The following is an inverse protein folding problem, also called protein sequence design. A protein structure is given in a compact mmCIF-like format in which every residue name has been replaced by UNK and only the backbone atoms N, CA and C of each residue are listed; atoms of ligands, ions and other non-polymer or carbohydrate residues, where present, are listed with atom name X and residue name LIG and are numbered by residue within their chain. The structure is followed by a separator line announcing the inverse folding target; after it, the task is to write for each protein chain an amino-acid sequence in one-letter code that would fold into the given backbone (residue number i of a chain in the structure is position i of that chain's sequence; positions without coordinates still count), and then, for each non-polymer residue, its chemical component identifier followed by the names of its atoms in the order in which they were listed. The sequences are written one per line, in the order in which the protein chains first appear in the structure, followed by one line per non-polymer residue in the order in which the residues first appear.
data_IF_214716458116
#
_entry.id   IF_214716458116
#
_cell.length_a   1.000
_cell.length_b   1.000
_cell.length_c   1.000
_cell.angle_alpha   90.00
_cell.angle_beta   90.00
_cell.angle_gamma   90.00
#
_symmetry.space_group_name_H-M   'P 1'
#
loop_
_entity.id
_entity.type
_entity.pdbx_description
1 polymer ?
#
# COMPACT_ATOMS: atom_id res chain seq x y z
N UNK A 1 -12.43 23.64 -66.75
CA UNK A 1 -11.32 24.07 -67.20
C UNK A 1 -10.37 23.03 -66.79
N UNK A 2 -9.72 22.31 -67.91
CA UNK A 2 -9.17 20.90 -67.64
C UNK A 2 -7.55 21.26 -67.14
N UNK A 3 -6.71 20.25 -67.08
CA UNK A 3 -5.27 20.09 -66.83
C UNK A 3 -4.92 20.97 -65.47
N UNK A 4 -3.54 20.25 -64.84
CA UNK A 4 -2.53 19.27 -65.22
C UNK A 4 -2.18 18.54 -64.18
N UNK A 5 -2.34 16.99 -64.02
CA UNK A 5 -1.65 16.03 -63.38
C UNK A 5 0.29 15.74 -63.50
N UNK A 6 0.77 15.96 -62.42
CA UNK A 6 2.22 15.81 -62.66
C UNK A 6 2.94 14.74 -61.29
N UNK A 7 2.88 13.70 -62.50
CA UNK A 7 3.75 12.02 -61.32
C UNK A 7 5.41 12.94 -61.30
N UNK A 8 6.02 12.49 -60.60
CA UNK A 8 7.69 12.35 -60.10
C UNK A 8 8.15 11.75 -58.66
N UNK A 9 8.32 10.22 -58.50
CA UNK A 9 9.25 9.36 -57.99
C UNK A 9 10.48 9.52 -57.35
N UNK A 10 10.12 9.58 -56.30
CA UNK A 10 11.20 8.47 -55.19
C UNK A 10 12.47 8.98 -54.81
N UNK A 11 12.76 9.09 -53.98
CA UNK A 11 14.18 8.87 -52.90
C UNK A 11 13.94 8.03 -51.96
N UNK A 12 14.23 6.88 -51.99
CA UNK A 12 14.39 6.07 -50.52
C UNK A 12 15.78 6.14 -50.58
N UNK A 13 16.25 6.83 -49.05
CA UNK A 13 17.61 6.36 -48.43
C UNK A 13 16.97 5.80 -47.18
N UNK A 14 17.62 4.66 -47.93
CA UNK A 14 18.31 3.22 -46.54
C UNK A 14 19.71 3.44 -45.94
N UNK A 15 19.76 3.61 -44.21
CA UNK A 15 21.03 3.79 -43.75
C UNK A 15 20.76 2.73 -43.23
N UNK A 16 21.09 1.29 -43.11
CA UNK A 16 21.84 0.09 -42.31
C UNK A 16 22.74 0.80 -41.01
N UNK A 17 22.63 -0.32 -40.15
CA UNK A 17 24.30 -0.11 -39.42
C UNK A 17 23.91 0.89 -37.75
N UNK A 18 23.75 0.47 -36.81
CA UNK A 18 24.91 -0.60 -35.87
C UNK A 18 23.94 -1.82 -35.12
N UNK A 19 24.36 -3.28 -35.28
CA UNK A 19 23.47 -3.99 -33.77
C UNK A 19 24.90 -4.39 -32.97
N UNK A 20 24.81 -3.13 -32.20
CA UNK A 20 25.84 -3.11 -30.65
C UNK A 20 25.33 -4.42 -29.40
N UNK A 21 25.88 -5.50 -29.60
CA UNK A 21 25.58 -6.79 -28.83
C UNK A 21 26.59 -6.32 -27.25
N UNK A 22 26.78 -5.76 -26.60
CA UNK A 22 27.51 -5.89 -25.65
C UNK A 22 26.87 -6.66 -23.92
N UNK A 23 28.14 -7.67 -24.98
CA UNK A 23 28.47 -8.95 -23.57
C UNK A 23 30.01 -7.70 -22.73
N UNK A 24 29.27 -7.45 -21.60
CA UNK A 24 30.34 -6.73 -20.82
C UNK A 24 30.17 -8.08 -19.24
N UNK A 25 31.76 -8.68 -19.61
CA UNK A 25 32.25 -9.33 -18.82
C UNK A 25 32.51 -8.66 -17.25
N UNK A 26 32.47 -9.62 -16.22
CA UNK A 26 33.16 -9.13 -14.75
C UNK A 26 34.34 -8.88 -14.92
N UNK A 27 35.19 -7.83 -14.55
CA UNK A 27 36.47 -7.49 -13.42
C UNK A 27 36.20 -6.79 -12.36
N UNK A 28 37.18 -7.81 -11.34
CA UNK A 28 36.99 -6.96 -9.86
C UNK A 28 38.28 -5.79 -10.16
N UNK A 29 38.78 -5.72 -8.88
CA UNK A 29 40.06 -4.37 -8.85
C UNK A 29 39.23 -2.86 -8.67
N UNK A 30 39.01 -2.15 -7.90
CA UNK A 30 39.87 -1.72 -6.77
C UNK A 30 40.57 -0.10 -7.07
N UNK A 31 39.00 0.70 -6.61
CA UNK A 31 40.31 2.30 -6.29
C UNK A 31 39.99 2.20 -5.02
N UNK A 32 40.85 3.01 -4.30
CA UNK A 32 40.69 3.63 -3.12
C UNK A 32 40.94 5.23 -2.67
N UNK A 33 39.61 5.85 -3.02
CA UNK A 33 40.05 7.47 -2.45
C UNK A 33 39.17 7.53 -0.92
N UNK A 34 40.47 7.93 -0.08
CA UNK A 34 39.90 8.44 0.91
C UNK A 34 39.14 9.81 0.67
N UNK A 35 38.32 9.89 0.88
CA UNK A 35 37.83 11.77 1.24
C UNK A 35 36.73 11.69 2.42
N UNK A 36 37.63 12.49 3.45
CA UNK A 36 36.95 12.91 4.49
C UNK A 36 35.46 14.03 4.86
N UNK A 37 34.36 13.27 4.16
CA UNK A 37 33.17 14.17 4.03
C UNK A 37 32.35 13.88 4.98
N UNK A 38 32.14 14.92 5.78
CA UNK A 38 31.21 15.16 6.93
C UNK A 38 30.11 14.18 6.96
N UNK A 39 29.21 12.89 7.23
CA UNK A 39 28.16 12.67 7.07
C UNK A 39 26.54 13.53 8.01
N UNK A 40 25.32 13.67 7.52
CA UNK A 40 24.90 14.15 8.14
C UNK A 40 23.66 13.17 8.75
N UNK A 41 23.81 13.25 10.19
CA UNK A 41 22.88 12.62 10.92
C UNK A 41 21.75 12.29 10.42
N UNK A 42 21.42 11.04 10.39
CA UNK A 42 19.69 10.29 10.29
C UNK A 42 19.45 9.95 11.32
N UNK A 43 18.71 10.43 12.49
CA UNK A 43 18.12 9.88 13.52
C UNK A 43 17.24 8.64 12.51
N UNK A 44 17.16 7.36 12.62
CA UNK A 44 16.35 6.12 12.58
C UNK A 44 17.15 5.56 11.43
N UNK A 45 17.68 5.02 11.74
CA UNK A 45 18.26 3.27 10.54
C UNK A 45 18.00 2.20 11.26
N UNK A 46 16.94 1.49 11.01
CA UNK A 46 15.84 0.24 11.75
C UNK A 46 17.25 -0.87 11.73
N UNK A 47 17.43 -1.30 12.64
CA UNK A 47 18.02 -2.65 12.87
C UNK A 47 17.95 -3.92 11.65
N UNK A 48 19.07 -4.06 11.00
CA UNK A 48 18.80 -5.33 10.42
C UNK A 48 18.64 -6.63 11.29
N UNK A 49 17.34 -6.60 11.68
CA UNK A 49 17.00 -7.66 12.86
C UNK A 49 16.61 -9.37 11.23
N UNK A 50 17.15 -10.17 11.76
CA UNK A 50 16.50 -10.87 10.59
C UNK A 50 14.86 -11.53 11.19
N UNK A 51 14.23 -10.93 9.47
CA UNK A 51 12.42 -10.93 9.83
C UNK A 51 12.66 -12.64 10.41
N UNK A 52 11.72 -12.93 11.37
CA UNK A 52 11.62 -14.16 11.83
C UNK A 52 10.48 -14.35 11.26
N UNK A 53 10.88 -15.91 10.55
CA UNK A 53 9.94 -16.73 9.96
C UNK A 53 8.56 -16.81 10.63
N UNK A 54 7.02 -16.26 9.77
CA UNK A 54 5.87 -16.27 10.84
C UNK A 54 5.51 -17.77 10.78
N UNK A 55 5.74 -18.14 12.21
CA UNK A 55 4.87 -19.51 12.65
C UNK A 55 3.29 -19.31 11.93
N UNK A 56 3.11 -20.07 11.10
CA UNK A 56 1.18 -20.29 10.33
C UNK A 56 0.50 -20.26 11.92
N UNK A 57 -0.20 -19.41 12.23
CA UNK A 57 -1.25 -19.31 13.17
C UNK A 57 -2.28 -21.09 12.52
N UNK A 58 -2.07 -21.93 13.41
CA UNK A 58 -2.94 -23.07 13.08
C UNK A 58 -4.40 -23.03 13.27
N UNK A 59 -5.26 -21.86 12.78
CA UNK A 59 -6.15 -21.50 13.02
C UNK A 59 -7.07 -21.41 11.15
N UNK A 60 -8.35 -22.01 11.52
CA UNK A 60 -8.73 -22.19 9.81
C UNK A 60 -9.01 -20.57 9.28
N UNK A 61 -8.73 -20.81 8.28
CA UNK A 61 -8.82 -19.20 7.49
C UNK A 61 -10.46 -18.88 7.62
N UNK A 62 -11.18 -17.93 7.98
CA UNK A 62 -12.90 -18.08 7.85
C UNK A 62 -12.84 -16.95 6.78
N UNK A 63 -12.17 -16.18 5.95
CA UNK A 63 -12.00 -15.43 4.57
C UNK A 63 -11.61 -16.42 3.45
N UNK A 64 -11.26 -18.13 3.60
CA UNK A 64 -11.46 -18.93 2.74
C UNK A 64 -12.37 -18.65 1.67
N UNK A 65 -12.71 -19.21 0.46
CA UNK A 65 -13.92 -18.92 -0.13
C UNK A 65 -14.11 -17.19 -1.17
N UNK A 66 -13.20 -16.58 -0.27
CA UNK A 66 -14.04 -14.80 -1.21
C UNK A 66 -13.49 -14.86 -2.26
N UNK A 67 -13.60 -13.71 -2.98
CA UNK A 67 -12.91 -13.59 -4.67
C UNK A 67 -11.38 -13.13 -3.98
N UNK A 68 -10.88 -12.69 -3.29
CA UNK A 68 -9.74 -12.21 -2.64
C UNK A 68 -8.61 -13.15 -1.61
N UNK A 69 -7.27 -12.35 -1.51
CA UNK A 69 -6.57 -13.36 -0.78
C UNK A 69 -6.72 -12.94 0.69
N UNK A 70 -6.23 -14.33 1.33
CA UNK A 70 -6.27 -13.94 3.26
C UNK A 70 -4.72 -14.63 3.25
N UNK A 71 -4.28 -13.99 4.38
CA UNK A 71 -2.80 -14.44 4.94
C UNK A 71 -2.86 -14.19 6.38
N UNK A 72 -2.27 -15.05 7.40
CA UNK A 72 -1.82 -14.70 9.02
C UNK A 72 -1.38 -13.54 8.97
N UNK A 73 -1.66 -13.03 9.85
CA UNK A 73 -0.81 -11.48 10.38
C UNK A 73 0.22 -11.89 11.49
N UNK A 74 1.26 -11.65 11.67
CA UNK A 74 2.24 -11.97 12.95
C UNK A 74 1.90 -11.13 13.95
N UNK A 75 1.60 -12.21 14.70
CA UNK A 75 1.16 -11.59 15.64
C UNK A 75 1.49 -12.56 17.17
N UNK A 76 2.43 -12.00 17.76
CA UNK A 76 2.80 -12.24 19.11
C UNK A 76 2.08 -11.80 20.24
N UNK A 77 0.79 -12.98 20.83
CA UNK A 77 -0.14 -12.23 21.79
C UNK A 77 0.96 -12.33 23.15
N UNK A 78 2.08 -13.01 23.12
CA UNK A 78 2.65 -13.10 24.92
C UNK A 78 3.26 -11.50 24.66
N UNK A 79 3.87 -11.19 23.69
CA UNK A 79 4.44 -9.34 23.81
C UNK A 79 3.71 -8.73 23.78
N UNK A 80 3.62 -8.23 25.37
CA UNK A 80 3.01 -6.81 25.66
C UNK A 80 3.26 -5.37 24.94
N UNK A 81 4.05 -5.33 23.85
CA UNK A 81 3.79 -4.20 23.08
C UNK A 81 2.93 -4.33 22.06
N UNK A 82 2.85 -5.54 21.44
CA UNK A 82 1.90 -6.18 20.31
C UNK A 82 0.72 -6.42 20.96
N UNK A 83 0.02 -6.60 22.35
CA UNK A 83 -0.75 -6.65 22.97
C UNK A 83 -1.62 -5.16 22.93
N UNK A 84 -0.55 -4.40 23.54
CA UNK A 84 -1.04 -2.75 23.89
C UNK A 84 -1.48 -1.94 22.23
N UNK A 85 -0.64 -2.62 21.43
CA UNK A 85 -1.34 -1.92 19.95
C UNK A 85 -2.27 -2.80 19.40
N UNK A 86 -2.65 -3.92 19.33
CA UNK A 86 -3.91 -4.70 19.01
C UNK A 86 -4.98 -4.58 19.94
N UNK A 87 -5.04 -4.12 21.33
CA UNK A 87 -6.11 -3.42 22.22
C UNK A 87 -6.41 -1.95 21.97
N UNK A 88 -4.91 -1.04 21.09
CA UNK A 88 -5.13 0.35 20.84
C UNK A 88 -6.13 0.06 19.39
N UNK A 89 -5.90 -0.48 18.55
CA UNK A 89 -6.58 -0.72 16.95
C UNK A 89 -8.29 -1.45 17.36
N UNK A 90 -8.26 -2.18 18.36
CA UNK A 90 -9.86 -2.81 18.51
C UNK A 90 -10.59 -1.75 19.64
N UNK A 91 -10.18 -1.13 20.04
CA UNK A 91 -10.43 0.13 21.13
C UNK A 91 -11.90 0.17 21.58
N UNK A 92 -12.90 -0.60 20.86
CA UNK A 92 -14.24 -1.34 21.23
C UNK A 92 -14.58 -2.38 22.86
N UNK A 93 -13.64 -3.33 22.95
CA UNK A 93 -13.98 -4.25 24.13
C UNK A 93 -12.45 -4.46 24.22
N UNK A 94 -12.26 -5.11 25.30
CA UNK A 94 -10.97 -5.91 26.09
C UNK A 94 -11.12 -6.98 25.25
N UNK A 95 -9.43 -6.95 25.04
CA UNK A 95 -9.18 -8.52 23.89
C UNK A 95 -9.02 -9.77 24.79
N UNK A 96 -9.56 -10.36 25.06
CA UNK A 96 -9.45 -11.82 25.65
C UNK A 96 -8.76 -12.93 25.29
N UNK A 97 -7.58 -12.94 25.05
CA UNK A 97 -6.72 -14.01 24.19
C UNK A 97 -6.77 -14.54 22.62
N UNK A 98 -7.34 -13.48 22.07
CA UNK A 98 -7.33 -13.11 20.67
C UNK A 98 -6.06 -14.33 19.49
N UNK A 99 -7.12 -14.85 18.89
CA UNK A 99 -5.66 -16.06 18.18
C UNK A 99 -6.76 -15.72 16.85
N UNK A 100 -5.78 -16.60 15.76
CA UNK A 100 -5.83 -16.55 14.31
C UNK A 100 -6.43 -14.76 13.69
N UNK A 101 -5.89 -14.30 13.75
CA UNK A 101 -5.48 -13.03 12.73
C UNK A 101 -4.97 -12.87 11.72
N UNK A 102 -5.71 -12.56 11.11
CA UNK A 102 -5.48 -12.37 9.88
C UNK A 102 -6.03 -11.58 9.06
N UNK A 103 -5.20 -11.24 7.78
CA UNK A 103 -5.62 -10.23 7.03
C UNK A 103 -6.42 -10.67 5.46
N UNK A 104 -7.03 -9.94 4.81
CA UNK A 104 -7.88 -10.14 3.32
C UNK A 104 -8.08 -9.06 2.56
N UNK A 105 -7.36 -9.30 1.78
CA UNK A 105 -7.14 -8.06 0.46
C UNK A 105 -8.06 -8.92 -0.78
N UNK A 106 -8.98 -8.14 -1.54
CA UNK A 106 -9.43 -7.71 -2.53
C UNK A 106 -9.48 -6.50 -3.16
N UNK A 107 -8.86 -6.12 -4.22
CA UNK A 107 -8.37 -5.47 -5.04
C UNK A 107 -8.66 -5.47 -6.32
N UNK A 108 -9.53 -4.38 -7.07
CA UNK A 108 -9.30 -4.36 -8.07
C UNK A 108 -8.20 -3.39 -8.96
N UNK A 109 -7.31 -3.91 -9.79
CA UNK A 109 -6.61 -2.56 -10.16
C UNK A 109 -6.96 -2.06 -11.69
N UNK A 110 -7.17 -0.42 -11.99
CA UNK A 110 -7.34 -0.24 -13.51
C UNK A 110 -6.54 1.36 -13.38
N UNK A 111 -5.79 1.52 -14.36
CA UNK A 111 -4.38 2.41 -14.91
C UNK A 111 -3.77 2.25 -13.48
N UNK A 112 -3.33 1.33 -13.06
CA UNK A 112 -1.93 1.23 -12.00
C UNK A 112 -2.84 1.43 -10.79
N UNK A 113 -4.07 1.96 -10.44
CA UNK A 113 -4.96 2.30 -9.31
C UNK A 113 -5.56 1.22 -8.81
N UNK A 114 -5.20 0.08 -7.48
CA UNK A 114 -5.65 -0.45 -7.02
C UNK A 114 -7.36 0.37 -5.80
N UNK A 115 -8.00 -0.09 -6.15
CA UNK A 115 -9.65 0.02 -5.29
C UNK A 115 -10.45 -1.38 -5.01
N UNK A 116 -10.99 -1.33 -3.85
CA UNK A 116 -11.61 -2.20 -3.51
C UNK A 116 -11.65 -2.57 -1.63
N UNK A 117 -11.42 -3.78 -1.17
CA UNK A 117 -12.02 -3.72 0.06
C UNK A 117 -10.54 -4.80 0.94
N UNK A 118 -10.20 -4.32 1.98
CA UNK A 118 -9.10 -5.20 3.05
C UNK A 118 -10.23 -5.46 4.26
N UNK A 119 -10.01 -6.29 4.88
CA UNK A 119 -10.25 -7.08 6.21
C UNK A 119 -9.26 -8.00 7.24
N UNK A 120 -9.76 -7.25 8.23
CA UNK A 120 -8.74 -7.52 9.48
C UNK A 120 -9.89 -8.38 10.32
N UNK A 121 -9.44 -9.53 10.44
CA UNK A 121 -9.76 -10.51 11.47
C UNK A 121 -8.89 -11.06 12.32
N UNK A 122 -9.71 -11.83 13.25
CA UNK A 122 -9.12 -12.17 14.19
C UNK A 122 -10.64 -13.12 15.51
N UNK A 123 -9.97 -14.57 16.36
CA UNK A 123 -10.97 -14.92 16.83
C UNK A 123 -11.05 -14.28 18.45
N UNK A 124 -12.27 -13.93 18.93
CA UNK A 124 -11.76 -13.85 20.40
C UNK A 124 -13.02 -14.32 21.49
N UNK A 125 -12.38 -15.51 22.37
CA UNK A 125 -13.29 -16.13 23.18
C UNK A 125 -14.45 -17.15 22.24
N UNK A 126 -13.67 -17.46 21.15
CA UNK A 126 -14.40 -18.37 20.49
C UNK A 126 -15.18 -17.59 19.12
N UNK A 127 -15.27 -16.24 19.59
CA UNK A 127 -16.45 -15.39 18.63
C UNK A 127 -15.11 -14.58 17.01
N UNK A 128 -15.73 -14.48 16.17
CA UNK A 128 -15.33 -13.98 14.97
C UNK A 128 -15.30 -12.27 15.01
N UNK A 129 -14.57 -11.64 15.01
CA UNK A 129 -14.23 -10.40 15.09
C UNK A 129 -13.73 -10.02 13.65
N UNK A 130 -14.23 -8.89 12.87
CA UNK A 130 -13.65 -7.98 11.71
C UNK A 130 -14.03 -7.10 11.42
N UNK A 131 -12.75 -6.20 11.26
CA UNK A 131 -13.15 -4.64 10.93
C UNK A 131 -13.08 -4.84 8.96
N UNK A 132 -13.68 -4.17 8.42
CA UNK A 132 -14.27 -4.20 6.69
C UNK A 132 -13.47 -2.29 6.68
N UNK A 133 -12.59 -2.20 5.82
CA UNK A 133 -11.98 -1.12 5.08
C UNK A 133 -12.29 -0.65 3.52
N UNK A 134 -12.77 -0.07 3.27
CA UNK A 134 -12.66 0.17 1.40
C UNK A 134 -11.77 1.25 1.33
N UNK A 135 -11.93 1.41 -0.36
CA UNK A 135 -11.82 2.45 -0.42
C UNK A 135 -12.81 3.88 -1.42
N UNK A 136 -14.24 2.67 -1.35
CA UNK A 136 -15.71 3.36 -1.70
C UNK A 136 -15.40 4.32 -0.73
N UNK A 137 -15.88 5.27 -1.41
CA UNK A 137 -16.69 6.59 -0.49
C UNK A 137 -18.12 6.09 0.39
N UNK A 138 -18.57 6.06 1.15
CA UNK A 138 -19.25 5.85 2.03
C UNK A 138 -21.29 6.57 1.54
N UNK A 139 -20.69 7.67 0.64
CA UNK A 139 -21.55 7.86 -0.21
C UNK A 139 -21.90 7.23 -1.67
N UNK A 140 -21.01 5.96 -2.10
CA UNK A 140 -21.08 5.45 -3.29
C UNK A 140 -20.60 5.54 -4.36
N UNK A 141 -20.10 6.86 -4.27
CA UNK A 141 -18.97 7.31 -5.45
C UNK A 141 -17.63 6.84 -5.35
N UNK A 142 -17.27 6.45 -6.42
CA UNK A 142 -15.56 6.07 -6.68
C UNK A 142 -14.34 7.54 -7.01
N UNK A 143 -14.91 7.88 -7.26
CA UNK A 143 -14.11 9.25 -7.10
C UNK A 143 -14.66 10.21 -5.76
N UNK A 144 -13.28 10.98 -6.09
CA UNK A 144 -13.77 12.70 -4.80
C UNK A 144 -14.29 13.57 -5.24
N UNK A 145 -16.01 13.72 -4.57
CA UNK A 145 -16.73 14.80 -5.09
C UNK A 145 -16.00 16.47 -4.51
N UNK A 146 -15.45 16.58 -3.61
CA UNK A 146 -15.09 17.52 -3.05
C UNK A 146 -13.49 17.18 -2.37
N UNK A 147 -13.04 18.49 -2.18
CA UNK A 147 -11.42 18.18 -1.73
C UNK A 147 -11.31 19.19 -1.15
N UNK A 148 -10.01 19.56 -0.06
CA UNK A 148 -9.33 20.32 0.30
C UNK A 148 -8.63 21.06 -1.03
N UNK A 149 -9.20 22.87 -1.27
CA UNK A 149 -8.52 23.68 -1.74
C UNK A 149 -8.76 22.85 -3.23
N UNK A 150 -10.12 22.01 -3.22
CA UNK A 150 -9.94 21.07 -4.85
C UNK A 150 -8.99 20.55 -5.24
N UNK A 151 -7.90 20.41 -4.55
CA UNK A 151 -6.64 19.61 -5.32
C UNK A 151 -6.86 18.32 -5.98
N UNK A 152 -7.67 17.50 -5.21
CA UNK A 152 -8.23 15.97 -5.66
C UNK A 152 -9.63 16.03 -6.65
N UNK A 153 -10.69 17.20 -6.49
CA UNK A 153 -11.54 16.38 -6.67
C UNK A 153 -11.95 15.93 -8.31
N UNK A 154 -12.20 15.06 -8.44
CA UNK A 154 -12.57 14.26 -9.86
C UNK A 154 -11.67 12.94 -9.76
N UNK A 155 -10.75 13.18 -8.78
CA UNK A 155 -9.90 11.70 -8.49
C UNK A 155 -10.24 10.67 -8.17
N UNK A 156 -9.92 9.47 -8.26
CA UNK A 156 -10.30 8.33 -8.35
C UNK A 156 -10.56 7.99 -7.18
N UNK A 157 -10.91 7.74 -5.64
CA UNK A 157 -10.67 7.23 -4.31
C UNK A 157 -9.45 6.42 -4.01
N UNK A 158 -9.03 5.64 -5.06
CA UNK A 158 -8.13 4.93 -5.23
C UNK A 158 -6.72 5.52 -6.07
N UNK A 159 -6.60 6.75 -5.82
CA UNK A 159 -5.81 7.54 -6.55
C UNK A 159 -4.30 7.69 -5.62
N UNK A 160 -4.38 7.26 -4.45
CA UNK A 160 -3.28 6.93 -4.15
C UNK A 160 -2.41 5.80 -3.48
N UNK A 161 -3.27 4.48 -4.32
CA UNK A 161 -3.40 3.18 -4.15
C UNK A 161 -2.25 2.56 -5.01
N UNK A 162 -1.15 2.91 -5.42
CA UNK A 162 -0.50 2.11 -6.41
C UNK A 162 0.71 1.66 -6.14
N UNK A 163 1.78 0.97 -7.30
CA UNK A 163 2.87 0.68 -7.32
C UNK A 163 3.56 1.45 -7.88
N UNK A 164 5.21 2.31 -7.30
CA UNK A 164 5.92 2.91 -7.16
C UNK A 164 7.16 2.58 -7.07
N UNK A 165 8.17 3.01 -7.48
CA UNK A 165 10.01 2.91 -7.40
C UNK A 165 10.08 3.57 -5.81
N UNK A 166 11.05 2.74 -4.95
CA UNK A 166 11.32 3.26 -3.77
C UNK A 166 12.88 2.52 -3.69
N UNK A 167 13.90 3.18 -3.52
CA UNK A 167 14.90 2.90 -3.33
C UNK A 167 15.80 1.64 -4.31
N UNK A 168 15.48 1.96 -5.85
CA UNK A 168 15.33 0.98 -6.56
C UNK A 168 14.45 -0.46 -6.88
N UNK A 169 13.48 -0.43 -5.59
CA UNK A 169 12.58 -1.78 -5.67
C UNK A 169 11.23 -1.09 -6.33
N UNK A 170 10.50 -2.16 -6.48
CA UNK A 170 8.81 -1.66 -6.54
C UNK A 170 8.25 -1.87 -5.50
N UNK A 171 7.31 -0.96 -5.02
CA UNK A 171 6.70 -1.51 -3.65
C UNK A 171 5.66 -0.55 -3.97
N UNK A 172 4.47 -0.80 -3.20
CA UNK A 172 3.12 -0.71 -2.73
C UNK A 172 2.61 -0.35 -1.85
N UNK A 173 1.73 1.00 -2.03
CA UNK A 173 0.93 0.96 -1.06
C UNK A 173 -0.27 1.58 -0.81
N UNK A 174 -1.26 1.90 -0.51
CA UNK A 174 -2.91 1.57 -0.17
C UNK A 174 -3.49 1.98 1.14
N UNK A 175 -4.13 3.53 0.96
CA UNK A 175 -5.17 4.04 1.93
C UNK A 175 -6.67 2.95 1.81
N UNK A 176 -6.94 2.80 2.92
CA UNK A 176 -8.47 2.51 3.31
C UNK A 176 -8.77 2.56 4.50
N UNK A 177 -10.46 2.83 5.03
CA UNK A 177 -10.76 3.24 5.80
C UNK A 177 -11.83 2.62 6.19
N UNK A 178 -12.33 2.85 7.56
CA UNK A 178 -13.83 2.27 8.07
C UNK A 178 -14.92 3.64 8.84
N UNK A 179 -15.46 3.37 9.62
CA UNK A 179 -16.19 4.42 10.15
C UNK A 179 -15.62 5.22 11.87
N UNK A 180 -14.08 4.11 11.86
CA UNK A 180 -13.33 4.05 13.56
C UNK A 180 -12.22 4.52 13.19
N UNK A 181 -11.89 4.43 12.01
CA UNK A 181 -10.40 4.89 11.36
C UNK A 181 -9.75 4.25 10.06
N UNK A 182 -8.52 4.33 9.64
CA UNK A 182 -7.80 4.18 8.34
C UNK A 182 -6.87 3.22 8.58
N UNK A 183 -6.52 2.03 7.74
CA UNK A 183 -5.38 1.72 7.81
C UNK A 183 -4.67 2.17 6.12
N UNK A 184 -3.42 1.61 6.46
CA UNK A 184 -2.51 1.29 4.96
C UNK A 184 -1.84 0.14 4.82
N UNK A 185 -1.95 -0.53 3.87
CA UNK A 185 -1.50 -1.72 3.96
C UNK A 185 0.26 -1.20 3.22
N UNK A 186 1.49 -1.27 2.76
CA UNK A 186 2.61 -1.57 2.42
C UNK A 186 2.97 -2.83 2.26
N UNK A 187 2.91 -2.77 1.04
CA UNK A 187 3.95 -4.23 0.42
C UNK A 187 5.38 -3.64 -0.17
N UNK A 188 6.51 -4.09 0.30
CA UNK A 188 7.77 -3.99 0.40
C UNK A 188 8.48 -5.20 0.04
N UNK A 189 7.71 -6.14 -0.31
CA UNK A 189 8.61 -7.18 -0.68
C UNK A 189 7.72 -8.55 -1.19
N UNK A 190 8.23 -9.63 -1.61
CA UNK A 190 7.33 -10.81 -1.96
C UNK A 190 8.23 -12.05 -2.52
N UNK A 191 7.84 -12.76 -3.32
CA UNK A 191 8.61 -13.45 -4.17
C UNK A 191 8.33 -13.28 -5.44
N UNK A 192 9.39 -13.16 -6.36
CA UNK A 192 9.21 -13.40 -7.87
C UNK A 192 9.97 -15.02 -8.25
N UNK A 193 9.41 -15.03 -9.30
CA UNK A 193 9.74 -16.35 -9.61
C UNK A 193 11.06 -15.78 -10.97
N UNK A 194 11.14 -14.73 -11.16
CA UNK A 194 11.93 -14.46 -11.91
C UNK A 194 12.13 -14.65 -13.65
N UNK A 195 10.50 -14.68 -14.12
CA UNK A 195 9.82 -14.92 -15.46
C UNK A 195 9.05 -13.66 -16.00
N UNK A 196 9.77 -12.46 -15.67
CA UNK A 196 9.34 -11.69 -15.68
C UNK A 196 8.01 -10.88 -15.45
N UNK A 197 6.72 -11.78 -14.33
CA UNK A 197 5.74 -11.77 -14.61
C UNK A 197 5.58 -11.01 -12.81
N UNK A 198 6.54 -10.60 -11.96
CA UNK A 198 7.11 -9.61 -11.24
C UNK A 198 6.41 -10.50 -10.14
N UNK A 199 6.00 -10.07 -8.76
CA UNK A 199 5.58 -10.15 -7.48
C UNK A 199 4.75 -11.62 -8.13
N UNK A 200 4.92 -12.37 -7.37
CA UNK A 200 3.33 -13.94 -7.46
C UNK A 200 2.97 -13.57 -5.80
N UNK A 201 3.88 -13.70 -4.51
CA UNK A 201 3.71 -13.07 -3.28
C UNK A 201 4.01 -12.47 -3.06
N UNK A 202 2.72 -11.70 -1.61
CA UNK A 202 3.10 -10.10 -1.16
C UNK A 202 3.17 -10.55 0.18
N UNK A 203 4.81 -9.67 0.98
CA UNK A 203 5.47 -9.44 1.89
C UNK A 203 5.04 -8.11 2.17
N UNK A 204 4.58 -7.88 3.50
CA UNK A 204 4.33 -6.39 4.18
C UNK A 204 3.79 -5.98 5.27
N UNK A 205 3.44 -4.99 5.72
CA UNK A 205 3.13 -4.46 6.68
C UNK A 205 1.58 -3.66 6.83
N UNK A 206 0.82 -3.96 7.60
CA UNK A 206 -0.32 -3.28 8.12
C UNK A 206 -0.41 -2.28 9.23
N UNK A 207 -0.60 -0.83 8.40
CA UNK A 207 -0.54 0.57 9.79
C UNK A 207 -1.84 0.81 10.06
N UNK A 208 -1.98 1.10 10.95
CA UNK A 208 -3.89 1.82 11.47
C UNK A 208 -3.79 3.18 12.33
N UNK A 209 -4.37 3.99 12.08
CA UNK A 209 -4.59 5.23 12.62
C UNK A 209 -6.53 5.30 13.39
N UNK A 210 -6.89 5.51 14.29
CA UNK A 210 -8.27 5.33 15.24
C UNK A 210 -8.03 6.85 14.49
N UNK A 211 -9.56 6.66 14.57
CA UNK A 211 -10.27 8.35 14.99
C UNK A 211 -10.52 8.78 16.15
N UNK A 212 -10.08 10.25 16.55
CA UNK A 212 -9.92 10.70 17.79
C UNK A 212 -11.59 10.71 18.77
N UNK A 213 -12.48 10.99 17.53
CA UNK A 213 -14.40 10.94 17.96
C UNK A 213 -14.94 10.09 17.53
N UNK A 214 -16.11 9.94 17.62
CA UNK A 214 -17.11 9.38 17.53
C UNK A 214 -17.36 8.97 16.23
N UNK A 215 -18.18 7.93 15.25
CA UNK A 215 -17.87 7.31 13.99
C UNK A 215 -18.13 8.77 13.12
N UNK A 216 -16.77 8.52 11.68
CA UNK A 216 -16.37 9.76 11.19
C UNK A 216 -17.80 10.12 10.42
N UNK A 217 -18.07 11.36 10.82
CA UNK A 217 -19.96 11.60 9.66
C UNK A 217 -19.42 11.19 8.66
N UNK A 218 -18.59 11.10 7.52
CA UNK A 218 -18.37 11.20 6.46
C UNK A 218 -18.62 9.55 6.32
N UNK A 219 -18.66 8.54 6.93
CA UNK A 219 -19.77 7.55 6.80
C UNK A 219 -21.08 7.54 7.23
N UNK A 220 -21.49 8.71 7.50
CA UNK A 220 -22.98 9.15 8.01
C UNK A 220 -23.52 9.74 7.59
N UNK A 221 -22.95 10.14 5.96
CA UNK A 221 -24.19 11.20 4.85
C UNK A 221 -23.80 12.74 4.99
N UNK A 222 -22.56 12.34 5.40
CA UNK A 222 -21.39 14.22 5.35
C UNK A 222 -20.69 14.48 3.77
N UNK A 223 -19.88 14.88 3.55
CA UNK A 223 -19.36 15.29 2.69
C UNK A 223 -18.83 14.33 1.61
N UNK A 224 -18.81 13.29 1.88
CA UNK A 224 -18.64 12.22 1.06
C UNK A 224 -16.85 12.29 0.46
N UNK A 225 -16.24 12.57 1.93
CA UNK A 225 -14.68 12.57 1.06
C UNK A 225 -13.84 11.30 2.41
N UNK A 226 -13.06 10.89 1.51
CA UNK A 226 -11.95 10.19 1.83
C UNK A 226 -10.85 10.47 3.02
N UNK A 227 -10.49 9.85 4.26
CA UNK A 227 -9.64 10.44 5.21
C UNK A 227 -8.60 11.06 4.96
N UNK A 228 -8.07 10.46 3.77
CA UNK A 228 -6.74 11.14 3.09
C UNK A 228 -6.91 12.29 2.51
N UNK A 229 -8.10 12.68 1.94
CA UNK A 229 -8.01 14.01 1.15
C UNK A 229 -8.33 15.07 2.49
N UNK A 230 -9.22 14.82 3.40
CA UNK A 230 -8.98 15.82 4.79
C UNK A 230 -7.99 16.04 4.77
N UNK A 231 -8.06 17.50 5.48
CA UNK A 231 -6.66 18.59 6.36
C UNK A 231 -6.94 18.18 7.63
N UNK A 232 -5.85 18.85 8.26
CA UNK A 232 -5.93 19.24 9.38
C UNK A 232 -6.89 21.06 9.45
N UNK A 233 -7.28 21.31 10.71
CA UNK A 233 -7.47 20.36 11.81
C UNK A 233 -8.62 19.06 12.21
N UNK A 234 -9.52 18.91 10.67
CA UNK A 234 -10.23 17.50 11.04
C UNK A 234 -9.55 16.29 11.96
N UNK A 235 -10.82 16.10 13.11
CA UNK A 235 -10.22 15.05 13.87
C UNK A 235 -10.02 13.48 13.13
N UNK A 236 -10.62 13.78 11.77
CA UNK A 236 -11.05 12.55 10.64
C UNK A 236 -9.88 12.22 9.43
N UNK A 237 -9.07 13.18 9.76
CA UNK A 237 -8.05 13.46 9.07
C UNK A 237 -6.68 12.33 8.88
N UNK A 238 -6.78 11.66 7.85
CA UNK A 238 -5.54 9.87 8.07
C UNK A 238 -4.73 10.52 6.82
N UNK A 239 -4.75 11.57 5.92
CA UNK A 239 -3.60 11.66 4.91
C UNK A 239 -2.04 11.71 5.92
N UNK A 240 -1.47 10.84 4.58
CA UNK A 240 0.32 10.68 5.27
C UNK A 240 0.91 11.03 4.05
N UNK A 241 2.58 10.87 3.91
CA UNK A 241 2.85 10.67 2.86
C UNK A 241 3.14 12.89 2.51
N UNK A 242 2.96 13.30 3.70
CA UNK A 242 2.86 14.60 3.07
C UNK A 242 3.77 15.71 2.42
N UNK A 243 4.10 16.16 1.13
CA UNK A 243 4.85 17.17 1.08
C UNK A 243 4.29 18.45 1.45
N UNK A 244 4.00 19.27 2.25
CA UNK A 244 3.61 20.26 2.76
C UNK A 244 2.54 19.95 3.04
N UNK A 245 1.07 20.96 2.49
CA UNK A 245 -0.48 20.38 2.61
C UNK A 245 -0.64 19.23 1.73
N UNK A 246 0.13 18.48 0.62
CA UNK A 246 -0.54 17.56 0.17
C UNK A 246 0.29 16.42 0.17
N UNK A 247 -0.86 15.15 -0.49
CA UNK A 247 -0.29 13.67 0.47
C UNK A 247 0.60 13.58 -1.57
N UNK A 248 1.84 13.50 -1.39
CA UNK A 248 2.57 12.81 -2.35
C UNK A 248 2.90 11.15 -1.92
N UNK A 249 2.36 10.21 -2.06
CA UNK A 249 2.62 8.92 -1.94
C UNK A 249 4.27 8.25 -2.44
N UNK A 250 4.79 8.99 -3.34
CA UNK A 250 6.04 8.66 -3.59
C UNK A 250 7.24 9.60 -2.39
N UNK A 251 6.44 9.83 -1.70
CA UNK A 251 7.57 10.96 -0.59
C UNK A 251 8.35 9.91 0.39
N UNK A 252 8.00 8.64 0.98
CA UNK A 252 8.58 7.86 1.93
C UNK A 252 7.44 6.53 1.98
N UNK A 253 8.19 5.48 1.92
CA UNK A 253 7.61 3.81 1.91
C UNK A 253 6.70 3.80 2.51
N UNK A 254 6.88 5.06 4.28
CA UNK A 254 6.02 3.64 5.21
C UNK A 254 5.51 4.97 5.76
N UNK A 255 3.81 4.95 6.35
CA UNK A 255 3.20 6.40 6.88
C UNK A 255 3.91 6.43 8.19
N UNK A 256 3.52 8.06 8.17
CA UNK A 256 3.92 8.88 9.59
C UNK A 256 2.66 8.92 10.03
N UNK A 257 2.23 10.31 10.39
CA UNK A 257 1.39 11.27 10.68
C UNK A 257 0.16 10.45 11.77
N UNK A 258 0.59 9.96 12.70
CA UNK A 258 0.09 9.14 13.61
C UNK A 258 -0.55 7.79 13.17
N UNK A 259 -0.01 7.53 12.02
CA UNK A 259 -0.11 6.09 11.85
C UNK A 259 0.60 4.91 12.67
N UNK A 260 0.00 3.88 13.39
CA UNK A 260 0.80 2.74 14.31
C UNK A 260 0.79 1.52 13.31
N UNK A 261 2.13 0.77 13.53
CA UNK A 261 2.85 -0.63 13.04
C UNK A 261 1.64 -1.41 13.89
N UNK A 262 0.21 -2.11 12.73
CA UNK A 262 -0.39 -3.20 13.50
C UNK A 262 0.44 -4.34 13.60
N UNK A 263 0.82 -5.27 12.38
CA UNK A 263 1.23 -6.15 12.41
C UNK A 263 2.08 -6.35 11.41
N UNK A 264 2.80 -7.11 10.91
CA UNK A 264 3.40 -7.91 9.18
C UNK A 264 2.46 -9.01 8.67
N UNK A 265 3.02 -9.35 7.42
CA UNK A 265 2.69 -10.01 6.75
C UNK A 265 3.29 -10.79 5.74
N UNK A 266 3.24 -11.98 4.87
CA UNK A 266 3.83 -13.14 4.23
C UNK A 266 3.46 -13.66 3.30
N UNK A 267 3.45 -14.13 2.12
CA UNK A 267 2.86 -15.20 1.66
C UNK A 267 1.63 -15.12 1.05
N UNK A 268 0.98 -13.86 0.94
CA UNK A 268 -0.61 -13.10 0.33
C UNK A 268 -0.15 -13.32 -1.25
N UNK A 269 -0.99 -14.13 -2.22
CA UNK A 269 -1.23 -14.31 -3.28
C UNK A 269 -1.77 -13.13 -4.17
N UNK A 270 -0.66 -12.52 -4.96
CA UNK A 270 -0.70 -11.20 -5.70
C UNK A 270 -1.78 -11.31 -6.35
N UNK A 271 -2.18 -12.37 -7.43
CA UNK A 271 -2.95 -12.05 -8.23
C UNK A 271 -4.46 -12.47 -7.71
N UNK A 272 -4.83 -13.26 -6.27
CA UNK A 272 -6.04 -13.06 -5.97
C UNK A 272 -6.15 -11.76 -5.24
N UNK A 273 -5.15 -11.17 -4.37
CA UNK A 273 -5.51 -10.04 -3.79
C UNK A 273 -5.28 -8.57 -4.60
N UNK A 274 -4.60 -8.29 -5.77
CA UNK A 274 -4.54 -7.46 -6.81
C UNK A 274 -4.89 -8.05 -8.06
N UNK A 275 -5.77 -7.32 -8.57
CA UNK A 275 -6.35 -8.11 -9.89
C UNK A 275 -6.62 -7.25 -10.45
#
# INVERSE_FOLDING_TARGET
MKKQTVFVQIILVALMSVLGIACASKNEGGFSTNDSGITPNSPNQPSTTPTPTPTPGTGTDYFAGGSGASVALNVNWADSNQRSVWTTYVGSHPLNAPTNFRLYVDLNESNGRAGGTVKIGYQDNGQLYTGVFTTQNPNGYDYNRVSYKNWYVGQPNSEFNQWFTYGGKRVWHGFFQDAYGAIIIVIDGGIDLGDGGGLTELTGRVYFKNFKTAPAPQYMGGSGENCWFLLPPSPYECGTFKVGERVVTTSALYPGDGYTLLSTFSGMNKAAAIK
#
